data_IF_062418707679
#
_entry.id   IF_062418707679
#
_cell.length_a   1.000
_cell.length_b   1.000
_cell.length_c   1.000
_cell.angle_alpha   90.00
_cell.angle_beta   90.00
_cell.angle_gamma   90.00
#
_symmetry.space_group_name_H-M   'P 1'
#
loop_
_entity.id
_entity.type
_entity.pdbx_description
1 polymer ?
#
# COMPACT_ATOMS: atom_id res chain seq x y z
N UNK A 1 -46.58 10.06 16.02
CA UNK A 1 -46.04 8.88 15.96
C UNK A 1 -44.78 8.38 16.94
N UNK A 2 -44.48 7.83 18.12
CA UNK A 2 -43.99 7.68 19.17
C UNK A 2 -42.44 7.33 18.78
N UNK A 3 -40.97 8.18 18.87
CA UNK A 3 -39.39 7.87 18.66
C UNK A 3 -39.36 7.79 20.15
N UNK A 4 -39.12 6.20 20.98
CA UNK A 4 -39.06 6.49 22.39
C UNK A 4 -37.84 6.06 22.31
N UNK A 5 -37.22 6.60 23.74
CA UNK A 5 -35.77 6.56 23.85
C UNK A 5 -35.63 5.37 25.11
N UNK A 6 -34.08 5.36 25.54
CA UNK A 6 -33.74 4.86 26.62
C UNK A 6 -32.71 3.59 25.77
N UNK A 7 -31.64 2.75 26.32
CA UNK A 7 -31.11 3.57 27.76
C UNK A 7 -29.28 4.13 28.04
N UNK A 8 -29.26 5.00 28.08
CA UNK A 8 -28.19 5.31 29.22
C UNK A 8 -27.79 4.52 29.83
N UNK A 9 -26.29 3.73 30.47
CA UNK A 9 -26.39 2.76 31.82
C UNK A 9 -25.53 4.24 32.50
N UNK A 10 -25.82 5.31 33.57
CA UNK A 10 -25.17 5.94 34.54
C UNK A 10 -25.18 4.91 35.52
N UNK A 11 -23.62 4.77 35.64
CA UNK A 11 -23.46 4.32 36.94
C UNK A 11 -22.59 5.43 37.48
N UNK A 12 -23.17 5.89 38.66
CA UNK A 12 -22.97 6.80 39.77
C UNK A 12 -22.54 6.07 40.69
N UNK A 13 -20.78 6.28 41.24
CA UNK A 13 -20.69 5.92 42.43
C UNK A 13 -19.36 6.57 43.14
N UNK A 14 -19.53 7.80 44.13
CA UNK A 14 -19.10 8.47 44.90
C UNK A 14 -17.65 8.96 44.70
N UNK A 15 -17.19 10.15 44.19
CA UNK A 15 -16.77 10.89 45.26
C UNK A 15 -15.14 11.05 45.34
N UNK A 16 -14.36 10.27 44.31
CA UNK A 16 -12.92 10.30 44.30
C UNK A 16 -12.72 10.04 42.66
N UNK A 17 -12.20 11.14 41.75
CA UNK A 17 -11.46 10.76 40.29
C UNK A 17 -9.89 10.01 40.80
N UNK A 18 -10.19 8.54 39.93
CA UNK A 18 -9.53 7.50 40.19
C UNK A 18 -8.76 8.07 38.37
N UNK A 19 -7.39 8.31 38.45
CA UNK A 19 -6.51 8.52 37.18
C UNK A 19 -6.83 6.76 36.80
N UNK A 20 -7.25 6.25 36.05
CA UNK A 20 -7.28 5.34 34.95
C UNK A 20 -6.17 5.42 34.40
N UNK A 21 -4.89 5.22 34.51
CA UNK A 21 -3.62 4.97 34.17
C UNK A 21 -3.59 4.03 32.49
N UNK A 22 -3.32 4.13 31.36
CA UNK A 22 -3.69 3.19 30.73
C UNK A 22 -2.93 1.86 30.65
N UNK A 23 -3.58 0.82 30.62
CA UNK A 23 -3.12 -0.67 30.63
C UNK A 23 -1.45 -0.15 29.71
N UNK A 24 -0.71 -0.88 30.08
CA UNK A 24 0.36 -0.90 29.20
C UNK A 24 0.58 -1.97 28.48
N UNK A 25 1.06 -1.94 27.17
CA UNK A 25 0.89 -2.84 26.18
C UNK A 25 2.12 -3.96 26.68
N UNK A 26 1.92 -5.03 27.24
CA UNK A 26 3.18 -6.03 27.47
C UNK A 26 3.94 -6.64 26.52
N UNK A 27 3.81 -6.22 25.05
CA UNK A 27 4.29 -6.36 23.83
C UNK A 27 5.25 -5.31 23.13
N UNK A 28 5.18 -4.23 23.91
CA UNK A 28 6.24 -2.94 23.77
C UNK A 28 7.61 -2.93 24.89
N UNK A 29 8.37 -4.45 24.64
CA UNK A 29 9.56 -3.76 25.45
C UNK A 29 10.46 -3.42 24.22
N UNK A 30 10.59 -2.40 24.33
CA UNK A 30 11.67 -1.04 24.36
C UNK A 30 11.59 0.16 24.61
N UNK A 31 12.77 0.73 25.60
CA UNK A 31 13.30 1.98 26.08
C UNK A 31 14.44 1.90 24.56
N UNK A 32 14.31 3.22 23.81
CA UNK A 32 15.39 3.59 23.09
C UNK A 32 15.25 4.15 21.51
N UNK A 33 15.65 5.33 21.54
CA UNK A 33 15.12 6.08 20.37
C UNK A 33 16.70 5.30 19.16
N UNK A 34 15.99 4.97 18.34
CA UNK A 34 17.56 4.55 17.22
C UNK A 34 18.03 5.67 16.65
N UNK A 35 19.22 6.19 17.36
CA UNK A 35 19.93 6.83 16.43
C UNK A 35 20.87 5.58 15.67
N UNK A 36 20.43 5.41 14.68
CA UNK A 36 21.01 4.58 13.78
C UNK A 36 20.70 4.64 12.03
N UNK A 37 21.56 5.48 11.76
CA UNK A 37 21.55 5.38 10.25
C UNK A 37 21.42 4.14 9.58
N UNK A 38 21.03 3.04 9.25
CA UNK A 38 21.03 1.79 8.43
C UNK A 38 20.08 2.47 7.02
N UNK A 39 20.68 1.84 5.90
CA UNK A 39 19.95 1.92 4.66
C UNK A 39 18.66 0.93 4.96
N UNK A 40 17.37 1.64 5.44
CA UNK A 40 16.31 0.55 5.02
C UNK A 40 15.78 1.01 3.51
N UNK A 41 15.46 -0.63 3.40
CA UNK A 41 15.06 -1.13 1.75
C UNK A 41 13.51 -0.36 1.49
N UNK A 42 13.47 0.02 0.62
CA UNK A 42 12.23 0.76 -0.33
C UNK A 42 10.85 0.09 0.23
N UNK A 43 11.24 -1.02 0.60
CA UNK A 43 10.21 -2.04 0.70
C UNK A 43 9.53 -1.99 2.18
N UNK A 44 10.52 -1.62 3.18
CA UNK A 44 10.70 -1.30 4.69
C UNK A 44 9.95 -0.14 5.10
N UNK A 45 10.21 0.78 3.84
CA UNK A 45 9.63 2.40 4.58
C UNK A 45 8.35 1.82 4.21
N UNK A 46 7.53 1.22 3.01
CA UNK A 46 5.79 1.30 3.08
C UNK A 46 5.26 1.40 4.23
N UNK A 47 5.93 -0.11 4.99
CA UNK A 47 5.15 -1.11 6.10
C UNK A 47 5.51 -0.12 7.01
N UNK A 48 6.31 0.87 7.46
CA UNK A 48 6.49 1.70 8.51
C UNK A 48 5.34 3.23 8.46
N UNK A 49 5.18 3.53 7.11
CA UNK A 49 4.95 4.58 7.02
C UNK A 49 3.10 4.24 7.06
N UNK A 50 3.01 2.89 7.19
CA UNK A 50 1.26 2.55 7.58
C UNK A 50 1.23 2.73 9.06
N UNK A 51 2.55 2.42 9.75
CA UNK A 51 1.96 2.04 11.48
C UNK A 51 1.99 3.31 11.90
N UNK A 52 2.49 4.83 11.65
CA UNK A 52 2.23 5.80 12.03
C UNK A 52 1.43 6.79 11.77
N UNK A 53 0.16 6.86 10.25
CA UNK A 53 -0.65 7.57 9.83
C UNK A 53 -1.83 7.51 10.77
N UNK A 54 -1.69 8.09 11.85
CA UNK A 54 -2.90 7.64 13.06
C UNK A 54 -3.18 9.37 14.07
N UNK A 55 -3.09 10.34 13.23
CA UNK A 55 -3.70 11.33 14.37
C UNK A 55 -3.66 12.75 13.19
N UNK A 56 -4.68 12.85 12.46
CA UNK A 56 -4.91 14.26 12.14
C UNK A 56 -6.78 14.23 11.15
N UNK A 57 -7.55 14.31 12.31
CA UNK A 57 -8.83 14.59 12.04
C UNK A 57 -9.58 15.85 10.84
N UNK A 58 -8.31 17.05 10.47
CA UNK A 58 -8.87 17.94 9.86
C UNK A 58 -8.89 18.44 8.38
N UNK A 59 -7.56 17.43 7.63
CA UNK A 59 -7.14 17.65 6.22
C UNK A 59 -8.25 16.92 5.43
N UNK A 60 -8.78 17.23 4.69
CA UNK A 60 -9.63 16.97 3.34
C UNK A 60 -8.52 16.74 2.62
N UNK A 61 -7.00 16.32 2.94
CA UNK A 61 -6.11 15.79 1.95
C UNK A 61 -6.00 14.61 1.88
N UNK A 62 -5.84 13.87 0.47
CA UNK A 62 -5.27 12.75 0.02
C UNK A 62 -5.02 11.95 1.66
N UNK A 63 -5.71 10.34 1.53
CA UNK A 63 -5.32 9.50 2.57
C UNK A 63 -4.29 9.39 2.35
N UNK A 64 -3.25 8.44 3.02
CA UNK A 64 -1.86 8.01 3.25
C UNK A 64 -2.18 6.76 2.16
N UNK A 65 -3.53 5.84 2.49
CA UNK A 65 -3.26 4.77 1.16
C UNK A 65 -3.87 5.31 -0.63
N UNK A 66 -4.81 6.41 -0.68
CA UNK A 66 -4.86 6.87 -1.36
C UNK A 66 -3.71 7.52 -2.12
N UNK A 67 -2.36 8.53 -1.70
CA UNK A 67 -1.34 8.72 -2.51
C UNK A 67 -0.66 7.26 -2.49
N UNK A 68 -0.68 6.42 -1.88
CA UNK A 68 0.13 4.72 -2.25
C UNK A 68 -0.51 4.43 -3.77
N UNK A 69 -2.02 4.37 -3.45
CA UNK A 69 -2.74 3.81 -4.50
C UNK A 69 -2.00 4.79 -5.83
N UNK A 70 -2.23 5.87 -6.13
CA UNK A 70 -1.97 6.97 -6.97
C UNK A 70 -0.97 6.65 -7.28
N UNK A 71 0.13 6.94 -6.17
CA UNK A 71 2.03 6.32 -6.95
C UNK A 71 2.03 5.04 -7.82
N UNK A 72 1.17 3.98 -7.33
CA UNK A 72 1.33 2.89 -7.94
C UNK A 72 0.65 2.47 -8.87
N UNK A 73 -0.68 3.10 -9.30
CA UNK A 73 -0.98 3.22 -10.46
C UNK A 73 -0.05 3.72 -11.63
N UNK A 74 0.78 5.22 -11.05
CA UNK A 74 1.22 5.71 -11.87
C UNK A 74 2.62 4.95 -12.24
N UNK A 75 3.80 4.30 -11.37
CA UNK A 75 4.74 3.85 -11.63
C UNK A 75 4.66 2.30 -12.49
N UNK A 76 3.28 1.78 -12.50
CA UNK A 76 2.79 0.74 -13.39
C UNK A 76 2.56 0.31 -14.70
N UNK A 77 2.13 1.76 -14.79
CA UNK A 77 0.71 1.69 -16.34
C UNK A 77 2.16 1.66 -17.40
N UNK A 78 3.31 1.33 -17.23
CA UNK A 78 3.99 1.09 -18.23
C UNK A 78 4.03 -0.46 -18.76
N UNK A 79 3.75 -1.37 -17.63
CA UNK A 79 3.71 -2.78 -17.72
C UNK A 79 2.69 -3.68 -17.59
N UNK A 80 1.43 -2.67 -18.02
CA UNK A 80 0.03 -3.19 -17.44
C UNK A 80 -1.13 -2.94 -19.17
N UNK A 81 -1.72 -3.31 -18.94
CA UNK A 81 -2.84 -2.93 -20.32
C UNK A 81 -3.19 -1.82 -19.31
N UNK A 82 -3.87 -1.68 -18.36
CA UNK A 82 -4.44 -0.96 -17.55
C UNK A 82 -4.42 -1.24 -16.37
N UNK A 83 -4.51 -0.06 -15.50
CA UNK A 83 -4.82 -0.09 -14.14
C UNK A 83 -5.23 1.28 -13.98
N UNK A 84 -6.17 1.64 -12.43
CA UNK A 84 -6.92 2.88 -12.19
C UNK A 84 -7.71 2.45 -10.90
N UNK A 85 -7.63 3.34 -9.93
CA UNK A 85 -8.08 3.37 -8.61
C UNK A 85 -9.81 3.18 -9.59
N UNK A 86 -10.61 1.93 -8.64
CA UNK A 86 -11.97 1.41 -9.02
C UNK A 86 -12.92 3.00 -8.25
N UNK A 87 -13.86 3.61 -9.48
CA UNK A 87 -15.02 4.74 -9.13
C UNK A 87 -16.05 3.99 -8.78
N UNK A 88 -15.96 2.60 -8.82
CA UNK A 88 -17.62 1.86 -8.60
C UNK A 88 -17.65 1.15 -6.78
N UNK A 89 -16.35 1.03 -6.54
CA UNK A 89 -16.42 0.55 -5.05
C UNK A 89 -15.98 1.25 -4.03
N UNK A 90 -15.92 0.71 -2.70
CA UNK A 90 -15.61 2.18 -1.66
C UNK A 90 -14.53 2.71 -1.48
N UNK A 91 -14.52 3.68 -1.20
CA UNK A 91 -13.01 4.88 -1.15
C UNK A 91 -12.95 5.45 -0.29
N UNK A 92 -12.18 4.96 1.16
CA UNK A 92 -12.02 5.21 2.46
C UNK A 92 -10.54 5.52 2.86
N UNK A 93 -10.33 6.09 4.08
CA UNK A 93 -8.78 6.39 4.43
C UNK A 93 -8.09 5.29 4.83
N UNK A 94 -8.83 4.17 5.26
CA UNK A 94 -8.37 2.71 5.62
C UNK A 94 -8.37 1.31 4.25
N UNK A 95 -8.73 1.67 3.59
CA UNK A 95 -8.97 0.62 2.32
C UNK A 95 -9.46 1.21 1.08
N UNK A 96 -8.94 1.33 -0.46
CA UNK A 96 -8.54 1.49 -1.64
C UNK A 96 -8.69 0.56 -2.48
N UNK A 97 -9.78 0.38 -3.72
CA UNK A 97 -9.78 -0.66 -4.31
C UNK A 97 -9.16 0.07 -5.84
N UNK A 98 -8.68 -1.34 -6.56
CA UNK A 98 -7.80 -1.06 -7.78
C UNK A 98 -7.81 -2.03 -8.69
N UNK A 99 -8.13 -1.15 -9.75
CA UNK A 99 -8.85 -2.45 -10.58
C UNK A 99 -7.34 -2.46 -11.56
N UNK A 100 -7.03 -3.43 -12.23
CA UNK A 100 -5.73 -4.09 -12.98
C UNK A 100 -6.00 -5.08 -13.98
N UNK A 101 -5.53 -4.58 -15.50
CA UNK A 101 -5.34 -5.72 -16.30
C UNK A 101 -4.08 -5.59 -16.56
N UNK A 102 -3.37 -6.95 -16.55
CA UNK A 102 -2.22 -7.42 -16.74
C UNK A 102 -1.68 -7.34 -18.64
N UNK A 103 -0.25 -6.85 -18.84
CA UNK A 103 -0.46 -7.28 -20.19
C UNK A 103 -1.07 -8.91 -21.19
N UNK A 104 -1.60 -9.77 -20.56
CA UNK A 104 -2.38 -10.82 -20.77
C UNK A 104 -3.43 -10.35 -20.43
N UNK A 105 -4.47 -9.41 -20.91
CA UNK A 105 -5.08 -9.59 -20.37
C UNK A 105 -5.87 -10.10 -19.58
N UNK A 106 -5.26 -10.75 -18.32
CA UNK A 106 -6.08 -11.01 -17.16
C UNK A 106 -6.90 -9.74 -16.21
N UNK A 107 -7.96 -9.60 -16.09
CA UNK A 107 -8.51 -8.61 -14.77
C UNK A 107 -8.35 -9.31 -13.47
N UNK A 108 -8.31 -8.25 -12.53
CA UNK A 108 -7.70 -8.70 -11.30
C UNK A 108 -8.82 -7.18 -10.43
N UNK A 109 -9.77 -7.54 -9.75
CA UNK A 109 -9.86 -6.27 -8.46
C UNK A 109 -8.84 -6.38 -7.24
N UNK A 110 -8.13 -5.20 -6.63
CA UNK A 110 -7.19 -5.71 -5.57
C UNK A 110 -7.76 -4.19 -4.80
N UNK A 111 -7.64 -5.12 -3.39
CA UNK A 111 -7.49 -4.16 -2.04
C UNK A 111 -6.30 -3.49 -1.77
N UNK A 112 -6.30 -2.19 -1.32
CA UNK A 112 -5.16 -1.62 -0.70
C UNK A 112 -5.63 -1.30 0.76
N UNK A 113 -5.25 -1.88 2.32
CA UNK A 113 -4.97 -1.27 3.00
C UNK A 113 -3.83 -1.29 3.92
N UNK A 114 -4.03 -1.33 4.91
CA UNK A 114 -2.67 -1.04 6.21
C UNK A 114 -1.97 -2.61 5.87
N UNK A 115 -2.43 -3.38 5.96
CA UNK A 115 -1.81 -4.54 5.69
C UNK A 115 -1.23 -4.65 4.60
N UNK A 116 -1.22 -4.11 3.69
CA UNK A 116 -0.83 -4.25 2.28
C UNK A 116 -1.77 -4.55 0.95
N UNK A 117 -1.67 -5.01 0.06
CA UNK A 117 -2.27 -5.45 -1.38
C UNK A 117 -2.37 -7.09 -1.32
N UNK A 118 -3.85 -7.17 -2.17
CA UNK A 118 -4.17 -8.77 -1.91
C UNK A 118 -5.64 -8.20 -3.66
N UNK A 119 -5.45 -9.42 -3.83
CA UNK A 119 -6.58 -9.57 -4.94
C UNK A 119 -7.76 -9.59 -4.33
N UNK A 120 -8.63 -9.37 -4.74
CA UNK A 120 -10.03 -9.40 -4.18
C UNK A 120 -11.20 -10.42 -5.23
N UNK A 121 -10.97 -9.68 -6.51
CA UNK A 121 -11.57 -10.47 -7.41
C UNK A 121 -10.60 -10.98 -8.82
N UNK A 122 -11.09 -12.10 -9.65
CA UNK A 122 -10.69 -12.02 -11.09
C UNK A 122 -11.41 -11.56 -12.33
N UNK A 123 -12.15 -10.22 -11.55
CA UNK A 123 -13.08 -9.44 -12.51
C UNK A 123 -13.07 -7.82 -11.83
N UNK A 124 -13.09 -7.33 -12.92
CA UNK A 124 -12.69 -5.46 -12.19
C UNK A 124 -14.15 -5.33 -11.92
N UNK A 125 -13.98 -3.95 -10.80
CA UNK A 125 -14.99 -3.62 -10.21
C UNK A 125 -15.88 -4.41 -9.00
N UNK A 126 -14.80 -5.64 -8.85
CA UNK A 126 -15.96 -6.41 -7.97
C UNK A 126 -14.78 -7.22 -6.85
N UNK A 127 -15.53 -7.16 -5.47
CA UNK A 127 -14.90 -7.69 -4.43
C UNK A 127 -15.12 -9.06 -4.04
N UNK A 128 -15.64 -9.85 -4.70
CA UNK A 128 -16.00 -11.21 -4.97
C UNK A 128 -15.07 -12.03 -5.71
N UNK A 129 -14.58 -12.73 -4.24
CA UNK A 129 -13.42 -13.82 -4.76
C UNK A 129 -14.02 -14.95 -4.74
N UNK A 130 -13.23 -15.84 -5.65
CA UNK A 130 -13.29 -17.38 -5.84
C UNK A 130 -12.82 -18.51 -5.12
N UNK A 131 -13.91 -18.32 -3.79
CA UNK A 131 -13.68 -19.58 -2.75
C UNK A 131 -12.85 -21.00 -2.98
N UNK A 132 -13.01 -21.52 -4.26
CA UNK A 132 -11.95 -22.96 -5.04
C UNK A 132 -10.60 -22.26 -4.31
N UNK A 133 -10.16 -21.06 -4.83
CA UNK A 133 -8.95 -20.70 -4.40
C UNK A 133 -9.02 -19.19 -3.87
N UNK A 134 -8.75 -20.42 -2.36
CA UNK A 134 -8.85 -19.53 -1.12
C UNK A 134 -7.47 -18.61 -1.33
N UNK A 135 -6.79 -19.04 -1.12
CA UNK A 135 -4.97 -19.02 -1.07
C UNK A 135 -4.57 -17.78 -1.63
N UNK A 136 -5.51 -17.52 -2.85
CA UNK A 136 -4.99 -16.23 -4.21
C UNK A 136 -5.63 -15.33 -3.39
N UNK A 137 -6.96 -15.43 -2.70
CA UNK A 137 -7.87 -14.13 -2.36
C UNK A 137 -7.51 -13.66 -0.44
N UNK A 138 -6.51 -14.67 -0.15
CA UNK A 138 -6.49 -14.32 1.31
C UNK A 138 -4.82 -13.73 1.33
N UNK A 139 -4.18 -13.54 0.25
CA UNK A 139 -3.08 -13.63 0.36
C UNK A 139 -2.37 -12.08 0.31
N UNK A 140 -1.62 -11.64 1.54
CA UNK A 140 -1.55 -9.97 1.19
C UNK A 140 -0.01 -10.19 0.79
N UNK A 141 0.36 -9.32 -0.06
CA UNK A 141 1.65 -9.07 -0.58
C UNK A 141 1.74 -7.48 0.45
N UNK A 142 3.08 -7.06 0.68
CA UNK A 142 3.66 -6.12 1.29
C UNK A 142 3.77 -4.62 0.11
N UNK A 143 3.94 -4.72 -1.12
CA UNK A 143 3.87 -4.01 -2.16
C UNK A 143 3.11 -4.72 -3.43
N UNK A 144 2.71 -3.63 -4.32
CA UNK A 144 1.94 -3.90 -5.64
C UNK A 144 2.59 -4.86 -6.59
N UNK A 145 4.49 -4.30 -6.64
CA UNK A 145 5.29 -4.91 -7.55
C UNK A 145 5.72 -6.79 -6.77
N UNK A 146 5.65 -6.79 -5.70
CA UNK A 146 5.43 -8.47 -5.41
C UNK A 146 4.50 -8.71 -5.67
N UNK A 147 3.68 -8.43 -5.53
CA UNK A 147 1.82 -8.83 -6.38
C UNK A 147 2.27 -9.34 -7.99
N UNK A 148 2.61 -8.26 -8.32
CA UNK A 148 2.62 -8.48 -9.88
C UNK A 148 3.60 -9.38 -10.34
N UNK A 149 4.91 -9.52 -9.50
CA UNK A 149 5.91 -10.53 -9.83
C UNK A 149 5.32 -11.70 -9.93
N UNK A 150 4.56 -11.76 -8.95
CA UNK A 150 3.48 -13.43 -8.49
C UNK A 150 2.67 -13.89 -9.70
N UNK A 151 1.69 -12.58 -10.52
CA UNK A 151 0.85 -13.02 -11.36
C UNK A 151 0.84 -12.55 -12.54
N UNK A 152 1.85 -11.77 -12.99
CA UNK A 152 1.74 -11.33 -14.67
C UNK A 152 3.68 -11.49 -15.00
N UNK A 153 4.30 -12.64 -15.53
CA UNK A 153 5.15 -13.25 -16.40
C UNK A 153 5.71 -11.81 -17.41
N UNK A 154 4.81 -11.06 -18.15
CA UNK A 154 4.93 -10.37 -18.87
C UNK A 154 5.32 -8.49 -18.23
N UNK A 155 4.95 -8.75 -17.35
CA UNK A 155 5.20 -7.42 -16.11
C UNK A 155 6.46 -8.15 -15.64
N UNK A 156 6.71 -8.84 -15.71
CA UNK A 156 8.34 -9.03 -15.05
C UNK A 156 9.31 -8.90 -16.27
N UNK A 157 8.97 -9.51 -17.16
CA UNK A 157 9.95 -9.62 -18.83
C UNK A 157 10.11 -7.66 -19.03
N UNK A 158 8.72 -7.08 -19.35
CA UNK A 158 8.52 -5.39 -19.23
C UNK A 158 9.66 -4.48 -18.21
N UNK A 159 10.01 -4.84 -16.96
CA UNK A 159 10.36 -4.01 -16.01
C UNK A 159 11.84 -4.73 -15.99
N UNK A 160 12.33 -5.80 -16.12
CA UNK A 160 13.43 -6.08 -16.77
C UNK A 160 14.64 -5.32 -17.73
N UNK A 161 13.35 -5.41 -18.91
CA UNK A 161 13.47 -4.65 -20.33
C UNK A 161 14.16 -3.03 -19.34
N UNK A 162 12.99 -2.47 -19.14
CA UNK A 162 12.98 -0.61 -18.28
C UNK A 162 14.13 -0.59 -17.41
N UNK A 163 14.89 -1.97 -16.72
CA UNK A 163 15.75 -1.77 -15.66
C UNK A 163 16.91 -1.82 -16.49
N UNK A 164 17.27 -2.93 -17.64
CA UNK A 164 18.65 -2.99 -18.63
C UNK A 164 18.83 -1.48 -19.27
N UNK A 165 17.15 -0.91 -20.30
CA UNK A 165 17.43 0.16 -20.75
C UNK A 165 17.86 1.24 -19.84
N UNK A 166 17.22 1.71 -18.75
CA UNK A 166 18.20 2.84 -17.94
C UNK A 166 19.73 2.74 -17.19
N UNK A 167 20.34 1.22 -17.20
CA UNK A 167 21.48 1.14 -16.98
C UNK A 167 22.30 1.27 -18.13
N UNK A 168 21.91 0.68 -18.98
CA UNK A 168 22.60 1.38 -20.52
C UNK A 168 22.84 2.50 -20.41
N UNK A 169 21.75 3.84 -20.23
CA UNK A 169 21.63 4.88 -20.51
C UNK A 169 22.82 5.56 -19.66
N UNK A 170 22.62 4.96 -18.50
CA UNK A 170 23.72 5.30 -17.22
C UNK A 170 25.24 5.20 -17.78
N UNK A 171 25.19 3.87 -18.18
CA UNK A 171 26.96 3.42 -18.56
C UNK A 171 27.16 4.40 -20.14
N UNK A 172 26.28 5.01 -20.95
CA UNK A 172 26.64 5.73 -22.13
C UNK A 172 27.02 6.93 -21.38
N UNK A 173 26.09 7.77 -20.08
CA UNK A 173 26.35 9.17 -19.98
C UNK A 173 27.79 8.73 -19.12
N UNK A 174 28.36 7.88 -18.47
CA UNK A 174 29.65 7.69 -18.01
C UNK A 174 30.98 7.70 -19.20
N UNK A 175 30.75 7.26 -20.29
CA UNK A 175 31.70 7.70 -21.20
C UNK A 175 31.49 8.85 -22.11
N UNK A 176 30.42 9.05 -22.46
CA UNK A 176 30.47 10.82 -22.92
C UNK A 176 30.87 11.73 -22.20
N UNK A 177 30.59 11.90 -20.69
CA UNK A 177 30.86 13.02 -19.55
C UNK A 177 32.34 12.93 -19.44
N UNK A 178 32.67 11.95 -19.22
CA UNK A 178 34.16 11.72 -18.69
C UNK A 178 35.09 11.06 -19.42
N UNK A 179 35.58 10.88 -20.93
CA UNK A 179 35.90 9.83 -22.02
C UNK A 179 36.63 10.97 -22.78
N UNK A 180 36.23 12.86 -22.12
CA UNK A 180 36.68 14.20 -23.07
C UNK A 180 37.95 14.60 -22.86
N UNK A 181 38.38 13.80 -21.65
CA UNK A 181 39.67 14.45 -20.51
C UNK A 181 41.32 13.12 -21.41
N UNK A 182 40.63 12.71 -21.91
CA UNK A 182 41.95 11.64 -22.07
C UNK A 182 42.57 11.83 -23.94
N UNK A 183 42.16 12.98 -24.35
CA UNK A 183 43.18 13.18 -25.59
C UNK A 183 43.29 14.66 -25.62
N UNK A 184 44.38 14.92 -24.46
CA UNK A 184 45.43 15.43 -25.28
C UNK A 184 47.12 15.37 -24.34
#
# INVERSE_FOLDING_TARGET
MKSRIRSTSLLIDNGRMIKTEPIPCLRCGNIGSPSGSLPLSLHKVSSINRSFAGTNPGSRGDSSLELEAIAAVHELSFAVQSISVSEMLPRTPDLIFVNLTTIEDQPFCLELTHKGWRITSLRLDCMVGDFTRLELFTKYYDSLFSLMDDISPGYRARFGEKLALKLKMLEVRFVVDFFPRLRK
#
